data_IF_304705907241
#
_entry.id   IF_304705907241
#
_cell.length_a   1.000
_cell.length_b   1.000
_cell.length_c   1.000
_cell.angle_alpha   90.00
_cell.angle_beta   90.00
_cell.angle_gamma   90.00
#
_symmetry.space_group_name_H-M   'P 1'
#
loop_
_entity.id
_entity.type
_entity.pdbx_description
1 polymer ?
#
# COMPACT_ATOMS: atom_id res chain seq x y z
N UNK A 1 1.92 -14.69 4.30
CA UNK A 1 3.05 -13.61 4.19
C UNK A 1 4.16 -14.01 3.19
N UNK A 2 4.20 -13.25 2.31
CA UNK A 2 5.32 -13.24 0.93
C UNK A 2 7.12 -13.59 1.34
N UNK A 3 7.26 -13.80 2.62
CA UNK A 3 8.52 -14.48 3.21
C UNK A 3 8.85 -15.74 2.29
N UNK A 4 8.35 -16.89 2.04
CA UNK A 4 8.78 -17.86 1.06
C UNK A 4 9.07 -17.05 -0.25
N UNK A 5 8.33 -16.38 -0.62
CA UNK A 5 8.50 -15.53 -2.19
C UNK A 5 9.83 -14.83 -2.12
N UNK A 6 10.27 -14.00 -1.03
CA UNK A 6 11.19 -13.26 -0.94
C UNK A 6 12.31 -14.49 -0.49
N UNK A 7 12.14 -15.07 -0.02
CA UNK A 7 13.03 -16.67 -0.06
C UNK A 7 13.71 -16.99 -1.15
N UNK A 8 12.70 -17.25 -2.21
CA UNK A 8 12.92 -17.80 -4.11
C UNK A 8 14.01 -16.68 -4.64
N UNK A 9 14.19 -15.27 -3.60
CA UNK A 9 14.65 -14.61 -4.44
C UNK A 9 16.38 -14.45 -4.17
N UNK A 10 16.51 -15.17 -2.98
CA UNK A 10 17.82 -15.23 -2.53
C UNK A 10 18.23 -16.53 -2.90
N UNK A 11 18.11 -17.32 -4.02
CA UNK A 11 18.65 -18.82 -4.27
C UNK A 11 19.73 -18.52 -5.33
N UNK A 12 20.59 -19.04 -5.74
CA UNK A 12 21.79 -19.47 -6.85
C UNK A 12 20.59 -19.89 -8.32
N UNK A 13 19.40 -20.72 -8.10
CA UNK A 13 19.72 -21.05 -9.20
C UNK A 13 18.11 -19.95 -10.12
N UNK A 14 18.55 -19.11 -11.36
CA UNK A 14 17.60 -18.43 -11.76
C UNK A 14 16.89 -18.55 -11.90
N UNK A 15 15.92 -19.74 -12.69
CA UNK A 15 14.49 -20.05 -12.95
C UNK A 15 13.46 -19.28 -11.26
N UNK A 16 14.60 -19.83 -10.37
CA UNK A 16 13.51 -19.82 -8.51
C UNK A 16 13.87 -18.71 -8.36
N UNK A 17 14.83 -18.07 -8.89
CA UNK A 17 15.21 -16.09 -8.32
C UNK A 17 13.73 -15.88 -9.55
N UNK A 18 13.76 -15.65 -10.68
CA UNK A 18 12.77 -15.28 -11.37
C UNK A 18 11.96 -15.15 -10.68
N UNK A 19 11.03 -16.39 -10.41
CA UNK A 19 10.18 -17.11 -10.16
C UNK A 19 9.91 -16.07 -8.67
N UNK A 20 10.98 -16.04 -7.91
CA UNK A 20 10.41 -14.77 -7.01
C UNK A 20 10.01 -13.51 -7.51
N UNK A 21 10.78 -12.69 -8.25
CA UNK A 21 10.92 -11.55 -8.48
C UNK A 21 9.06 -11.66 -9.77
N UNK A 22 8.98 -12.23 -10.26
CA UNK A 22 7.67 -11.98 -10.80
C UNK A 22 6.20 -12.53 -9.69
N UNK A 23 6.57 -13.62 -9.02
CA UNK A 23 5.63 -13.62 -8.11
C UNK A 23 4.89 -12.23 -6.73
N UNK A 24 6.53 -11.23 -6.67
CA UNK A 24 6.24 -10.30 -5.88
C UNK A 24 6.21 -9.18 -6.78
N UNK A 25 5.89 -8.62 -8.43
CA UNK A 25 5.56 -8.38 -8.93
C UNK A 25 4.02 -8.41 -9.59
N UNK A 26 3.67 -9.65 -9.09
CA UNK A 26 2.11 -10.49 -9.30
C UNK A 26 1.40 -9.76 -7.62
N UNK A 27 1.56 -10.31 -6.83
CA UNK A 27 1.31 -9.83 -5.58
C UNK A 27 1.09 -8.11 -5.92
N UNK A 28 2.50 -7.64 -5.80
CA UNK A 28 2.16 -6.14 -5.57
C UNK A 28 1.12 -5.30 -6.58
N UNK A 29 1.30 -5.91 -8.13
CA UNK A 29 0.34 -5.57 -8.72
C UNK A 29 -0.73 -5.85 -8.72
N UNK A 30 -1.49 -6.88 -7.41
CA UNK A 30 -2.97 -7.29 -7.12
C UNK A 30 -3.56 -5.99 -6.59
N UNK A 31 -2.48 -5.96 -5.04
CA UNK A 31 -2.52 -4.89 -4.73
C UNK A 31 -3.14 -3.47 -5.36
N UNK A 32 -2.06 -3.22 -6.14
CA UNK A 32 -2.05 -1.87 -7.07
C UNK A 32 -3.49 -1.74 -7.76
N UNK A 33 -3.52 -2.58 -8.53
CA UNK A 33 -5.13 -2.95 -8.94
C UNK A 33 -6.43 -2.72 -8.51
N UNK A 34 -6.26 -3.36 -7.12
CA UNK A 34 -8.13 -3.50 -6.60
C UNK A 34 -7.75 -1.95 -5.63
N UNK A 35 -6.33 -1.11 -5.06
CA UNK A 35 -6.61 -0.22 -4.61
C UNK A 35 -6.39 1.35 -5.71
N UNK A 36 -6.01 1.01 -6.86
CA UNK A 36 -6.31 1.68 -7.88
C UNK A 36 -7.42 1.91 -8.58
N UNK A 37 -7.69 0.95 -8.50
CA UNK A 37 -9.57 0.42 -9.01
C UNK A 37 -10.65 1.05 -8.38
N UNK A 38 -10.47 0.96 -7.27
CA UNK A 38 -11.49 1.73 -6.21
C UNK A 38 -11.61 2.92 -6.26
N UNK A 39 -10.66 4.14 -6.27
CA UNK A 39 -10.12 4.99 -6.32
C UNK A 39 -10.30 6.07 -7.91
N UNK A 40 -9.92 4.87 -8.64
CA UNK A 40 -10.44 5.82 -9.76
C UNK A 40 -12.26 5.38 -10.08
N UNK A 41 -12.61 4.05 -9.67
CA UNK A 41 -13.78 4.18 -9.79
C UNK A 41 -15.00 5.36 -9.10
N UNK A 42 -14.37 5.70 -7.58
CA UNK A 42 -14.67 6.62 -7.03
C UNK A 42 -14.40 8.15 -7.79
N UNK A 43 -13.28 8.03 -8.45
CA UNK A 43 -12.96 9.32 -9.33
C UNK A 43 -14.29 9.54 -10.63
N UNK A 44 -14.55 8.80 -11.16
CA UNK A 44 -15.13 8.30 -12.81
C UNK A 44 -16.14 8.79 -12.08
N UNK A 45 -17.29 8.40 -10.95
CA UNK A 45 -18.39 8.60 -10.36
C UNK A 45 -19.15 10.48 -10.66
N UNK A 46 -20.25 9.91 -11.48
CA UNK A 46 -21.05 11.24 -12.11
C UNK A 46 -22.56 11.08 -11.86
N UNK A 47 -23.01 12.10 -12.20
CA UNK A 47 -24.52 11.66 -11.90
C UNK A 47 -25.16 10.94 -12.90
N UNK A 48 -24.69 11.00 -13.91
CA UNK A 48 -25.01 9.89 -15.28
C UNK A 48 -25.09 8.58 -14.82
N UNK A 49 -23.36 8.45 -14.53
CA UNK A 49 -22.26 7.13 -14.78
C UNK A 49 -21.93 6.98 -12.58
N UNK A 50 -21.99 5.93 -12.24
CA UNK A 50 -22.01 5.70 -10.89
C UNK A 50 -21.64 3.71 -11.32
N UNK A 51 -20.72 3.52 -10.01
CA UNK A 51 -20.26 2.00 -9.90
C UNK A 51 -21.64 1.90 -9.01
N UNK A 52 -22.18 0.60 -9.44
CA UNK A 52 -23.18 -0.31 -8.66
C UNK A 52 -21.88 -0.99 -7.87
N UNK A 53 -22.00 -0.40 -6.47
CA UNK A 53 -21.30 -1.05 -5.21
C UNK A 53 -21.48 -2.02 -5.18
N UNK A 54 -22.76 -2.72 -4.76
CA UNK A 54 -23.80 -3.90 -4.50
C UNK A 54 -22.91 -5.02 -5.34
N UNK A 55 -23.04 -4.48 -6.60
CA UNK A 55 -22.76 -5.64 -7.59
C UNK A 55 -21.38 -5.77 -7.87
N UNK A 56 -20.80 -4.72 -7.62
CA UNK A 56 -18.89 -4.57 -8.18
C UNK A 56 -18.70 -5.76 -6.86
N UNK A 57 -19.26 -5.72 -5.59
CA UNK A 57 -17.88 -6.37 -4.26
C UNK A 57 -18.69 -7.56 -4.58
N UNK A 58 -20.29 -7.92 -4.95
CA UNK A 58 -20.16 -9.28 -5.48
C UNK A 58 -19.90 -9.64 -5.87
N UNK A 59 -19.71 -9.56 -7.34
CA UNK A 59 -18.48 -10.28 -8.25
C UNK A 59 -17.02 -10.07 -8.05
N UNK A 60 -16.61 -9.14 -7.17
CA UNK A 60 -15.26 -9.60 -6.57
C UNK A 60 -14.91 -10.55 -5.72
N UNK A 61 -16.14 -10.78 -4.75
CA UNK A 61 -16.25 -11.68 -3.55
C UNK A 61 -16.40 -12.86 -4.59
N UNK A 62 -17.28 -13.72 -5.38
CA UNK A 62 -17.52 -14.32 -6.42
C UNK A 62 -16.11 -15.07 -6.91
N UNK A 63 -15.67 -14.24 -8.25
CA UNK A 63 -14.32 -14.20 -8.49
C UNK A 63 -13.58 -14.64 -7.81
N UNK A 64 -12.92 -13.77 -6.50
CA UNK A 64 -11.98 -14.15 -5.77
C UNK A 64 -12.22 -15.79 -5.07
N UNK A 65 -13.45 -15.96 -4.42
CA UNK A 65 -13.69 -17.73 -4.50
C UNK A 65 -13.74 -18.37 -5.39
N UNK A 66 -13.94 -18.36 -6.30
CA UNK A 66 -13.88 -19.06 -8.11
C UNK A 66 -11.90 -18.98 -8.00
N UNK A 67 -11.65 -18.16 -8.05
CA UNK A 67 -10.38 -18.00 -8.49
C UNK A 67 -9.41 -19.03 -7.32
N UNK A 68 -9.67 -18.72 -5.82
CA UNK A 68 -9.48 -19.10 -4.90
C UNK A 68 -9.30 -20.80 -4.96
N UNK A 69 -10.69 -21.28 -4.99
CA UNK A 69 -11.24 -22.55 -5.08
C UNK A 69 -10.47 -23.11 -6.58
N UNK A 70 -10.60 -22.73 -7.36
CA UNK A 70 -10.09 -23.35 -8.53
C UNK A 70 -8.50 -23.55 -8.30
N UNK A 71 -7.39 -22.47 -7.85
CA UNK A 71 -6.02 -22.14 -8.36
C UNK A 71 -5.73 -23.31 -7.23
N UNK A 72 -6.02 -23.01 -5.63
CA UNK A 72 -5.67 -23.65 -4.46
C UNK A 72 -5.35 -24.82 -4.42
N UNK A 73 -7.46 -25.32 -4.55
CA UNK A 73 -7.93 -26.18 -3.81
C UNK A 73 -8.29 -27.17 -4.87
N UNK A 74 -8.42 -26.94 -6.45
CA UNK A 74 -7.97 -28.39 -7.70
C UNK A 74 -7.16 -28.38 -8.05
N UNK A 75 -6.08 -26.97 -8.41
CA UNK A 75 -5.01 -27.70 -8.91
C UNK A 75 -4.02 -27.37 -8.29
N UNK A 76 -3.89 -27.02 -6.57
CA UNK A 76 -2.51 -26.83 -5.93
C UNK A 76 -1.83 -26.10 -6.13
N UNK A 77 -1.57 -24.91 -6.86
CA UNK A 77 -1.02 -24.01 -6.88
C UNK A 77 -0.41 -23.21 -6.05
N UNK A 78 0.06 -23.65 -5.16
CA UNK A 78 0.53 -22.86 -4.27
C UNK A 78 1.54 -22.02 -4.72
N UNK A 79 2.00 -20.90 -4.25
CA UNK A 79 2.89 -19.24 -3.94
C UNK A 79 3.38 -19.10 -2.69
N UNK A 80 2.58 -19.49 -1.75
CA UNK A 80 3.18 -19.04 -0.45
C UNK A 80 3.04 -19.89 0.89
N UNK A 81 2.93 -21.11 0.86
CA UNK A 81 2.91 -21.90 1.98
C UNK A 81 3.99 -21.61 2.95
N UNK A 82 3.53 -21.89 4.06
CA UNK A 82 2.72 -22.34 4.91
C UNK A 82 1.17 -21.19 4.98
N UNK A 83 1.42 -20.15 4.47
CA UNK A 83 0.45 -19.18 4.91
C UNK A 83 -0.41 -19.25 3.73
N UNK A 84 -1.64 -18.51 4.10
CA UNK A 84 -2.81 -18.02 3.29
C UNK A 84 -2.73 -17.57 1.84
N UNK A 85 -2.81 -18.54 0.86
CA UNK A 85 -3.19 -18.55 -0.48
C UNK A 85 -4.13 -17.17 -1.08
N UNK A 86 -4.06 -16.25 -0.64
CA UNK A 86 -5.03 -15.32 -0.57
C UNK A 86 -4.73 -14.64 -1.80
N UNK A 87 -3.73 -14.51 -2.33
CA UNK A 87 -3.04 -13.70 -3.64
C UNK A 87 -3.80 -14.61 -4.81
N UNK A 88 -4.58 -15.52 -4.65
CA UNK A 88 -5.88 -16.31 -5.83
C UNK A 88 -6.47 -15.40 -5.75
N UNK A 89 -7.21 -15.18 -4.17
CA UNK A 89 -8.23 -14.73 -4.56
C UNK A 89 -8.48 -13.26 -4.38
N UNK A 90 -7.28 -12.48 -4.72
CA UNK A 90 -7.46 -11.02 -5.07
C UNK A 90 -6.72 -11.10 -6.13
N UNK A 91 -6.29 -12.10 -7.05
CA UNK A 91 -6.34 -12.41 -8.76
C UNK A 91 -7.91 -12.58 -9.43
N UNK A 92 -8.71 -13.08 -8.30
CA UNK A 92 -10.04 -13.52 -8.79
C UNK A 92 -10.83 -12.30 -8.46
N UNK A 93 -10.58 -11.84 -7.46
CA UNK A 93 -11.13 -10.12 -7.25
C UNK A 93 -10.90 -8.81 -8.32
N UNK A 94 -9.76 -8.81 -8.49
CA UNK A 94 -9.03 -7.56 -9.81
C UNK A 94 -9.20 -8.26 -10.92
N UNK A 95 -9.72 -9.63 -11.27
CA UNK A 95 -9.98 -9.55 -12.89
C UNK A 95 -11.55 -9.36 -12.78
N UNK A 96 -12.37 -9.74 -11.59
CA UNK A 96 -13.76 -9.67 -11.83
C UNK A 96 -14.01 -7.72 -11.98
N UNK A 97 -13.09 -7.35 -11.16
CA UNK A 97 -13.50 -5.74 -11.27
C UNK A 97 -12.80 -5.01 -12.33
N UNK A 98 -11.69 -6.02 -12.65
CA UNK A 98 -11.78 -5.35 -14.38
C UNK A 98 -12.76 -5.52 -15.12
N UNK A 99 -13.35 -6.57 -15.40
CA UNK A 99 -14.55 -7.32 -16.25
C UNK A 99 -15.35 -6.24 -15.79
N UNK A 100 -15.86 -5.63 -14.73
CA UNK A 100 -17.41 -4.74 -14.39
C UNK A 100 -16.75 -3.55 -14.96
N UNK A 101 -15.21 -3.46 -14.97
CA UNK A 101 -15.10 -1.93 -15.39
C UNK A 101 -15.20 -1.83 -17.00
N UNK A 102 -14.39 -2.51 -17.94
CA UNK A 102 -14.67 -2.87 -18.70
C UNK A 102 -16.30 -2.98 -19.57
N UNK A 103 -16.99 -3.60 -18.94
CA UNK A 103 -18.51 -4.04 -19.19
C UNK A 103 -19.49 -2.56 -19.10
N UNK A 104 -19.02 -2.33 -17.86
CA UNK A 104 -19.77 -1.16 -17.63
C UNK A 104 -18.97 0.25 -18.05
N UNK A 105 -18.28 0.30 -19.24
CA UNK A 105 -17.25 1.35 -19.54
C UNK A 105 -16.29 2.90 -19.06
N UNK A 106 -15.97 2.01 -17.80
CA UNK A 106 -15.28 2.78 -17.10
C UNK A 106 -14.05 2.65 -17.17
N UNK A 107 -13.76 3.43 -18.03
CA UNK A 107 -12.14 3.23 -19.11
C UNK A 107 -11.14 3.81 -18.00
N UNK A 108 -11.46 5.17 -17.76
CA UNK A 108 -11.07 5.96 -16.79
C UNK A 108 -10.39 5.34 -15.37
N UNK A 109 -11.02 4.82 -14.35
CA UNK A 109 -10.98 4.06 -13.80
C UNK A 109 -10.21 2.41 -13.64
N UNK A 110 -9.99 2.19 -14.91
CA UNK A 110 -9.19 0.70 -15.57
C UNK A 110 -8.13 0.94 -15.54
N UNK A 111 -7.88 2.62 -16.34
CA UNK A 111 -6.16 3.11 -16.43
C UNK A 111 -5.79 3.11 -15.40
N UNK A 112 -6.77 3.85 -14.62
CA UNK A 112 -5.64 4.05 -12.71
C UNK A 112 -5.48 2.38 -12.58
N UNK A 113 -6.47 1.74 -12.65
CA UNK A 113 -6.49 0.67 -11.70
C UNK A 113 -5.52 -0.25 -12.67
N UNK A 114 -4.69 -0.01 -13.98
CA UNK A 114 -3.81 -0.90 -14.57
C UNK A 114 -2.39 -0.13 -14.74
N UNK A 115 -2.60 1.27 -14.26
CA UNK A 115 -1.00 1.98 -14.01
C UNK A 115 -0.64 1.56 -12.78
N UNK A 116 -1.79 1.68 -11.65
CA UNK A 116 -1.18 1.02 -10.32
C UNK A 116 -0.25 -0.33 -10.00
N UNK A 117 -1.45 -1.17 -10.95
CA UNK A 117 -0.45 -2.45 -10.73
C UNK A 117 0.71 -2.24 -11.14
N UNK A 118 1.06 -2.12 -12.31
CA UNK A 118 2.39 -2.04 -13.01
C UNK A 118 3.48 -1.21 -11.77
N UNK A 119 2.55 -0.08 -11.06
CA UNK A 119 3.67 0.47 -10.21
C UNK A 119 3.96 -0.20 -8.99
N UNK A 120 3.14 -0.52 -8.59
CA UNK A 120 3.28 -1.17 -7.16
C UNK A 120 3.92 -2.80 -7.90
N UNK A 121 3.55 -3.46 -8.67
CA UNK A 121 4.40 -5.02 -9.10
C UNK A 121 5.62 -4.60 -9.04
N UNK A 122 6.19 -3.18 -10.07
CA UNK A 122 7.32 -3.23 -9.94
C UNK A 122 7.89 -2.61 -8.82
N UNK A 123 7.51 -1.99 -7.99
CA UNK A 123 7.92 -1.60 -6.60
C UNK A 123 7.96 -2.52 -5.87
N UNK A 124 7.50 -3.72 -5.78
CA UNK A 124 7.88 -4.46 -4.69
C UNK A 124 8.67 -5.45 -5.36
N UNK A 125 8.77 -5.96 -6.48
CA UNK A 125 9.85 -6.81 -6.89
C UNK A 125 11.82 -6.09 -6.70
N UNK A 126 11.14 -4.63 -7.27
CA UNK A 126 12.56 -3.57 -6.97
C UNK A 126 12.32 -3.55 -5.56
N UNK A 127 11.68 -3.08 -4.54
CA UNK A 127 11.86 -2.86 -3.45
C UNK A 127 12.64 -4.23 -2.44
N UNK A 128 12.59 -5.29 -2.99
CA UNK A 128 13.14 -6.65 -2.74
C UNK A 128 14.40 -7.06 -3.45
N UNK A 129 14.70 -6.29 -4.15
CA UNK A 129 15.92 -5.99 -5.10
C UNK A 129 16.75 -5.34 -4.06
N UNK A 130 16.22 -3.67 -3.72
CA UNK A 130 16.81 -3.63 -2.54
C UNK A 130 17.20 -3.91 -1.64
N UNK A 131 16.22 -4.52 -0.84
CA UNK A 131 16.33 -5.13 -0.18
C UNK A 131 17.15 -6.22 0.18
N UNK A 132 17.74 -7.03 -0.95
CA UNK A 132 19.16 -7.81 -1.24
C UNK A 132 20.29 -7.15 -1.15
N UNK A 133 20.23 -6.01 -1.60
CA UNK A 133 21.68 -4.92 -1.91
C UNK A 133 21.93 -4.70 -0.27
N UNK A 134 20.75 -4.17 0.20
CA UNK A 134 20.68 -3.72 1.77
C UNK A 134 21.69 -4.75 2.89
N UNK A 135 21.11 -6.27 2.54
CA UNK A 135 21.50 -7.14 3.13
C UNK A 135 22.82 -7.81 2.67
N UNK A 136 23.28 -7.85 1.71
CA UNK A 136 24.80 -8.20 0.91
C UNK A 136 25.59 -6.48 1.55
N UNK A 137 25.58 -5.64 1.69
CA UNK A 137 26.24 -4.93 2.39
C UNK A 137 26.35 -4.56 3.44
N UNK A 138 26.06 -6.05 4.05
CA UNK A 138 26.26 -5.93 5.92
C UNK A 138 25.64 -4.62 6.39
N UNK A 139 25.02 -3.76 6.27
CA UNK A 139 24.61 -2.92 6.64
C UNK A 139 23.12 -3.07 7.69
N UNK A 140 23.34 -3.29 8.71
CA UNK A 140 22.14 -3.88 10.15
C UNK A 140 20.96 -2.86 9.85
N UNK A 141 20.31 -2.49 9.16
CA UNK A 141 18.94 -1.76 9.20
C UNK A 141 18.06 -2.86 8.72
N UNK A 142 16.12 -2.31 9.07
CA UNK A 142 15.44 -2.79 8.45
C UNK A 142 15.24 -2.81 7.32
N UNK A 143 15.90 -3.55 6.05
CA UNK A 143 15.86 -3.90 4.74
C UNK A 143 13.83 -3.67 4.27
N UNK A 144 13.74 -4.96 4.99
CA UNK A 144 12.30 -5.06 5.06
C UNK A 144 11.64 -4.22 4.63
N UNK A 145 11.41 -2.86 5.61
CA UNK A 145 10.67 -1.90 5.72
C UNK A 145 10.70 -0.87 4.38
N UNK A 146 11.80 -0.48 4.00
CA UNK A 146 12.38 -0.35 2.93
C UNK A 146 11.86 -0.94 1.45
N UNK A 147 11.59 -2.16 1.63
CA UNK A 147 11.16 -2.74 0.85
C UNK A 147 9.46 -2.48 0.55
N UNK A 148 9.05 -2.67 1.89
CA UNK A 148 7.23 -1.81 2.06
C UNK A 148 7.00 -0.73 1.51
N UNK A 149 8.04 0.51 1.94
CA UNK A 149 7.90 1.85 1.26
C UNK A 149 8.40 1.99 -0.38
N UNK A 150 9.17 1.40 -1.22
CA UNK A 150 9.11 1.39 -2.27
C UNK A 150 8.11 0.83 -3.54
N UNK A 151 7.65 -0.19 -2.62
CA UNK A 151 6.09 -0.47 -2.98
C UNK A 151 5.39 0.48 -2.81
N UNK A 152 4.97 1.01 -1.58
CA UNK A 152 3.98 2.45 -1.70
C UNK A 152 4.45 3.49 -2.60
N UNK A 153 5.47 3.91 -2.25
CA UNK A 153 6.28 4.75 -3.60
C UNK A 153 5.89 4.20 -5.23
N UNK A 154 6.25 3.23 -5.42
CA UNK A 154 6.39 2.82 -6.92
C UNK A 154 4.74 2.96 -7.13
N UNK A 155 3.72 2.22 -6.21
CA UNK A 155 2.40 2.22 -6.31
C UNK A 155 1.52 3.71 -6.78
N UNK A 156 2.12 4.17 -5.01
CA UNK A 156 1.29 5.29 -5.67
C UNK A 156 2.01 6.27 -6.32
N UNK A 157 3.30 6.33 -7.01
CA UNK A 157 3.50 7.54 -8.29
C UNK A 157 2.89 7.29 -9.52
N UNK A 158 2.55 5.60 -9.66
CA UNK A 158 1.91 5.69 -10.96
C UNK A 158 0.83 5.87 -10.95
N UNK A 159 -0.07 5.76 -9.57
CA UNK A 159 -1.58 6.15 -9.12
C UNK A 159 -2.10 8.08 -9.50
N UNK A 160 -0.73 8.37 -8.77
CA UNK A 160 -0.74 9.97 -8.76
C UNK A 160 -1.03 10.35 -10.52
N UNK A 161 0.26 9.39 -11.63
CA UNK A 161 0.83 10.28 -12.81
C UNK A 161 -0.83 9.37 -13.73
N UNK A 162 -1.41 8.49 -13.38
CA UNK A 162 -2.83 8.22 -13.89
C UNK A 162 -3.79 9.41 -13.51
N UNK A 163 -3.81 9.46 -12.24
CA UNK A 163 -5.29 10.11 -11.82
C UNK A 163 -4.97 11.75 -12.63
N UNK A 164 -3.53 12.48 -12.68
CA UNK A 164 -3.35 13.29 -13.13
C UNK A 164 -3.47 13.70 -14.53
N UNK A 165 -2.93 13.03 -15.28
CA UNK A 165 -2.95 12.87 -16.55
C UNK A 165 -4.30 12.21 -17.23
N UNK A 166 -5.17 11.83 -16.28
CA UNK A 166 -6.65 11.36 -16.78
C UNK A 166 -7.44 12.77 -17.06
N UNK A 167 -7.87 12.86 -18.34
CA UNK A 167 -9.44 14.32 -18.07
C UNK A 167 -10.39 13.60 -17.47
N UNK A 168 -11.15 14.03 -15.94
CA UNK A 168 -11.98 13.42 -15.31
C UNK A 168 -13.72 14.62 -15.97
N UNK A 169 -14.14 13.98 -15.88
CA UNK A 169 -15.84 14.40 -16.09
C UNK A 169 -16.05 15.40 -14.43
N UNK A 170 -16.69 16.08 -14.76
CA UNK A 170 -17.28 17.04 -13.40
C UNK A 170 -18.18 15.64 -12.43
N UNK A 171 -17.46 15.57 -11.35
CA UNK A 171 -17.35 14.18 -10.48
C UNK A 171 -18.49 14.61 -9.45
N UNK A 172 -19.98 13.84 -9.46
CA UNK A 172 -20.58 14.26 -8.46
C UNK A 172 -20.39 14.50 -7.15
N UNK A 173 -20.90 15.07 -6.15
CA UNK A 173 -20.63 15.63 -4.66
C UNK A 173 -21.11 14.77 -4.58
N UNK A 174 -20.84 13.36 -3.22
CA UNK A 174 -21.24 12.79 -2.78
C UNK A 174 -22.53 13.44 -1.38
N UNK A 175 -24.11 12.76 -1.71
CA UNK A 175 -24.60 13.41 0.12
C UNK A 175 -24.05 13.63 1.02
N UNK A 176 -24.49 14.45 2.01
CA UNK A 176 -23.86 14.96 2.97
C UNK A 176 -23.84 13.54 4.04
N UNK A 177 -24.73 12.83 4.24
CA UNK A 177 -24.32 12.11 4.89
C UNK A 177 -23.16 10.70 4.60
N UNK A 178 -23.23 10.57 3.47
CA UNK A 178 -21.97 9.42 2.56
C UNK A 178 -20.92 10.45 3.66
N UNK A 179 -20.61 11.95 3.32
CA UNK A 179 -19.36 12.48 3.59
C UNK A 179 -19.22 12.28 5.25
N UNK A 180 -20.41 12.67 5.58
CA UNK A 180 -20.08 12.37 7.00
C UNK A 180 -19.41 10.90 7.44
N UNK A 181 -20.23 10.49 7.09
CA UNK A 181 -19.96 8.94 7.67
C UNK A 181 -18.87 8.51 7.18
N UNK A 182 -18.13 8.72 5.79
CA UNK A 182 -16.91 8.84 5.33
C UNK A 182 -15.57 9.30 6.03
N UNK A 183 -16.04 10.16 6.92
CA UNK A 183 -15.10 11.26 7.78
C UNK A 183 -15.26 9.80 8.98
N UNK A 184 -16.21 9.99 9.59
CA UNK A 184 -16.43 8.95 10.94
C UNK A 184 -15.38 7.62 10.58
N UNK A 185 -15.56 6.77 9.72
CA UNK A 185 -15.06 5.97 9.50
C UNK A 185 -13.63 6.10 8.76
N UNK A 186 -13.24 7.56 8.30
CA UNK A 186 -11.67 7.30 8.39
C UNK A 186 -10.71 7.94 9.40
N UNK A 187 -11.36 8.80 10.52
CA UNK A 187 -10.77 9.38 11.45
C UNK A 187 -10.87 8.54 12.86
N UNK A 188 -12.06 7.89 12.72
CA UNK A 188 -12.67 7.31 13.98
C UNK A 188 -12.45 5.69 14.11
N UNK A 189 -13.50 5.22 12.88
CA UNK A 189 -13.41 3.67 13.06
C UNK A 189 -12.03 2.68 12.44
N UNK A 190 -11.13 3.48 11.48
CA UNK A 190 -10.14 2.73 10.82
C UNK A 190 -9.37 3.16 12.04
N UNK A 191 -8.88 4.37 12.54
CA UNK A 191 -7.83 4.23 13.96
C UNK A 191 -8.22 3.42 14.70
N UNK A 192 -9.40 3.13 15.60
CA UNK A 192 -9.70 2.23 16.19
C UNK A 192 -9.85 0.65 16.34
N UNK A 193 -9.95 0.04 14.99
CA UNK A 193 -9.81 -0.99 14.57
C UNK A 193 -7.84 -1.32 14.48
N UNK A 194 -7.29 -0.32 13.87
CA UNK A 194 -5.70 0.00 14.00
C UNK A 194 -5.34 -0.43 15.47
N UNK A 195 -5.93 0.17 16.51
CA UNK A 195 -5.31 0.28 18.26
C UNK A 195 -5.75 -1.78 18.31
N UNK A 196 -6.90 -1.54 18.32
CA UNK A 196 -7.60 -2.74 18.93
C UNK A 196 -6.77 -4.12 18.47
N UNK A 197 -6.43 -3.92 16.89
CA UNK A 197 -5.09 -4.90 16.57
C UNK A 197 -3.93 -5.03 16.93
N UNK A 198 -3.73 -3.95 16.72
CA UNK A 198 -2.04 -3.56 17.30
C UNK A 198 -1.72 -3.60 18.86
N UNK A 199 -2.34 -2.77 19.47
CA UNK A 199 -2.25 -2.46 21.02
C UNK A 199 -3.37 -3.69 22.10
N UNK A 200 -2.72 -4.90 21.99
CA UNK A 200 -3.23 -5.75 22.64
C UNK A 200 -1.90 -5.83 23.62
N UNK A 201 -2.77 -6.20 25.14
CA UNK A 201 -1.91 -5.86 26.47
C UNK A 201 -0.48 -6.84 25.94
N UNK A 202 -0.42 -8.46 25.41
CA UNK A 202 0.15 -9.30 25.18
C UNK A 202 1.15 -8.11 24.73
N UNK A 203 1.14 -7.95 23.42
CA UNK A 203 1.92 -7.36 22.46
C UNK A 203 2.79 -5.67 23.50
N UNK A 204 1.93 -5.11 24.24
CA UNK A 204 2.77 -4.16 24.66
C UNK A 204 3.78 -4.65 25.22
N UNK A 205 3.73 -5.49 26.68
CA UNK A 205 4.26 -6.20 27.49
C UNK A 205 5.22 -6.60 27.09
N UNK A 206 5.06 -7.23 26.09
CA UNK A 206 6.32 -8.18 25.22
C UNK A 206 7.26 -7.24 24.61
N UNK A 207 6.88 -5.95 24.08
CA UNK A 207 7.37 -4.96 23.87
C UNK A 207 8.17 -4.22 25.18
N UNK A 208 7.57 -4.06 25.86
CA UNK A 208 8.04 -3.90 27.77
C UNK A 208 9.53 -4.90 27.81
N UNK A 209 8.61 -5.64 28.08
CA UNK A 209 10.20 -6.58 28.21
C UNK A 209 11.38 -6.52 27.40
N UNK A 210 10.85 -6.61 26.03
CA UNK A 210 12.26 -6.32 25.28
C UNK A 210 13.15 -5.18 25.48
N UNK A 211 12.35 -4.47 26.09
CA UNK A 211 12.91 -2.95 26.10
C UNK A 211 13.53 -2.95 27.53
N UNK A 212 13.50 -3.62 28.27
CA UNK A 212 14.00 -3.66 29.46
C UNK A 212 13.47 -2.76 31.08
N UNK A 213 12.06 -2.50 30.35
CA UNK A 213 11.38 -1.41 31.51
C UNK A 213 11.18 -1.69 32.78
N UNK A 214 11.65 -1.61 33.50
CA UNK A 214 11.65 -1.61 35.36
C UNK A 214 10.01 -1.65 35.54
N UNK A 215 9.25 -0.33 35.09
CA UNK A 215 7.58 -0.66 35.55
C UNK A 215 6.88 -0.95 34.10
N UNK A 216 6.93 -2.54 33.93
CA UNK A 216 6.20 -2.63 32.85
C UNK A 216 4.12 -2.56 33.16
N UNK A 217 3.79 -2.43 34.09
CA UNK A 217 2.20 -1.84 34.02
C UNK A 217 2.29 -0.30 33.88
N UNK A 218 2.87 0.57 34.41
CA UNK A 218 2.88 1.71 33.86
C UNK A 218 3.31 2.14 32.21
N UNK A 219 4.09 1.40 32.19
CA UNK A 219 4.33 1.91 30.77
C UNK A 219 3.15 1.21 29.49
N UNK A 220 2.58 -0.39 30.03
CA UNK A 220 1.53 -0.49 29.47
C UNK A 220 0.52 0.84 29.30
N UNK A 221 0.05 1.52 30.66
CA UNK A 221 -0.54 2.02 30.72
C UNK A 221 -0.46 3.60 29.98
N UNK A 222 0.52 4.06 30.04
CA UNK A 222 0.81 4.93 29.20
C UNK A 222 1.11 4.82 27.38
N UNK A 223 1.51 3.60 27.11
CA UNK A 223 1.14 3.18 25.76
C UNK A 223 -0.50 3.31 25.47
N UNK A 224 -1.03 2.99 26.23
CA UNK A 224 -2.53 3.09 25.78
C UNK A 224 -3.32 4.50 26.00
N UNK A 225 -2.48 5.33 27.27
CA UNK A 225 -3.15 6.62 27.10
C UNK A 225 -2.66 7.56 25.48
N UNK A 226 -1.29 7.47 25.36
CA UNK A 226 -0.81 8.27 24.06
C UNK A 226 -1.44 7.72 23.10
N UNK A 227 -2.00 6.06 22.50
CA UNK A 227 -2.71 5.94 21.64
C UNK A 227 -4.27 6.75 21.32
N UNK A 228 -4.76 6.62 22.51
CA UNK A 228 -6.36 7.47 22.85
C UNK A 228 -5.95 8.69 22.91
N UNK A 229 -5.05 9.17 23.00
CA UNK A 229 -4.72 10.56 23.26
C UNK A 229 -4.47 10.87 21.37
N UNK A 230 -3.71 10.62 20.92
CA UNK A 230 -3.66 10.64 19.68
C UNK A 230 -4.44 10.28 18.44
N UNK A 231 -5.75 9.27 18.59
CA UNK A 231 -6.80 8.68 18.08
C UNK A 231 -7.61 10.14 18.32
N UNK A 232 -7.66 10.40 19.53
CA UNK A 232 -8.88 11.42 19.73
C UNK A 232 -8.46 12.55 19.11
N UNK A 233 -7.63 13.37 19.33
CA UNK A 233 -6.64 14.43 18.82
C UNK A 233 -6.97 14.75 17.27
N UNK A 234 -6.66 13.51 16.75
CA UNK A 234 -7.06 13.31 14.82
C UNK A 234 -7.93 13.15 14.83
N UNK A 235 -8.97 12.61 15.44
CA UNK A 235 -10.53 12.47 15.39
C UNK A 235 -11.35 13.94 15.64
N UNK A 236 -10.48 14.73 16.41
CA UNK A 236 -10.88 15.99 16.47
C UNK A 236 -10.68 16.95 15.33
N UNK A 237 -9.60 17.01 15.19
CA UNK A 237 -8.96 17.69 13.82
C UNK A 237 -9.91 17.33 12.82
N UNK A 238 -9.95 16.30 12.73
CA UNK A 238 -10.93 15.52 11.05
C UNK A 238 -12.31 16.32 11.24
N UNK A 239 -12.98 16.26 12.16
CA UNK A 239 -14.38 16.80 12.41
C UNK A 239 -14.43 18.15 12.63
N UNK A 240 -13.25 18.92 13.41
CA UNK A 240 -13.32 19.97 12.85
C UNK A 240 -13.11 20.56 11.54
N UNK A 241 -12.27 20.33 10.92
CA UNK A 241 -11.70 20.97 9.61
C UNK A 241 -12.63 20.18 8.67
N UNK A 242 -13.51 19.50 8.95
CA UNK A 242 -14.67 19.08 7.62
C UNK A 242 -16.34 19.86 8.30
N UNK A 243 -15.89 20.70 9.52
CA UNK A 243 -16.93 21.96 10.13
C UNK A 243 -16.98 23.32 9.15
N UNK A 244 -15.27 23.27 9.16
CA UNK A 244 -14.89 24.40 8.89
C UNK A 244 -14.91 24.67 7.16
N UNK A 245 -15.43 23.42 6.31
CA UNK A 245 -15.11 23.25 5.01
C UNK A 245 -16.33 24.60 4.43
N UNK A 246 -15.27 25.80 3.97
CA UNK A 246 -16.14 27.22 3.65
C UNK A 246 -15.36 27.53 2.21
N UNK A 247 -16.21 27.51 1.08
CA UNK A 247 -15.84 27.75 -0.53
C UNK A 247 -14.57 26.43 -1.01
N UNK A 248 -14.42 26.53 -2.22
CA UNK A 248 -13.94 25.32 -3.01
C UNK A 248 -12.05 25.75 -3.16
N UNK A 249 -11.49 26.92 -2.75
CA UNK A 249 -10.19 27.09 -2.65
C UNK A 249 -9.58 26.71 -1.08
N UNK A 250 -10.36 26.75 0.13
CA UNK A 250 -10.23 26.29 1.05
C UNK A 250 -10.26 24.43 0.80
N UNK A 251 -11.14 23.79 -0.11
CA UNK A 251 -11.42 22.11 -0.13
C UNK A 251 -9.87 21.38 -0.67
N UNK A 252 -9.32 22.35 -1.82
CA UNK A 252 -7.81 21.77 -1.61
C UNK A 252 -6.70 21.70 -0.62
N UNK A 253 -7.05 22.93 0.00
CA UNK A 253 -6.12 22.98 1.24
C UNK A 253 -6.40 21.88 2.13
N UNK A 254 -7.70 21.86 2.74
CA UNK A 254 -8.83 21.10 3.23
C UNK A 254 -7.97 19.71 3.60
N UNK A 255 -8.25 18.96 2.17
CA UNK A 255 -7.87 17.69 1.59
C UNK A 255 -6.58 17.14 1.74
N UNK A 256 -5.37 18.22 1.79
CA UNK A 256 -4.21 17.73 1.95
C UNK A 256 -4.22 18.37 3.41
N UNK A 257 -4.77 19.12 4.37
CA UNK A 257 -4.28 19.07 6.04
C UNK A 257 -4.84 17.77 6.09
N UNK A 258 -6.21 17.04 5.91
CA UNK A 258 -6.70 16.08 5.68
C UNK A 258 -5.87 14.77 6.16
N UNK A 259 -5.31 14.81 4.63
CA UNK A 259 -4.66 13.71 4.17
C UNK A 259 -2.79 13.30 5.15
N UNK A 260 -2.88 14.92 5.17
CA UNK A 260 -1.09 14.98 6.29
C UNK A 260 -1.42 15.03 7.73
N UNK A 261 -2.74 15.19 8.32
CA UNK A 261 -3.05 14.74 9.74
C UNK A 261 -3.44 13.36 10.02
N UNK A 262 -4.34 12.67 9.07
CA UNK A 262 -4.54 11.06 9.17
C UNK A 262 -2.81 10.40 9.07
N UNK A 263 -1.86 10.67 7.85
CA UNK A 263 -0.47 10.25 7.80
C UNK A 263 -0.24 10.55 9.19
N UNK A 264 -0.20 11.57 9.82
CA UNK A 264 0.72 11.68 10.95
C UNK A 264 -0.11 11.36 11.86
N UNK A 265 -1.39 10.57 12.17
CA UNK A 265 -1.82 9.96 13.28
C UNK A 265 -1.41 8.66 13.13
N UNK A 266 -1.34 8.08 11.96
CA UNK A 266 -1.10 6.49 11.99
C UNK A 266 0.42 6.58 11.74
N UNK A 267 1.39 7.78 11.82
CA UNK A 267 2.79 7.66 11.58
C UNK A 267 3.01 7.84 13.80
N UNK A 268 2.43 8.38 14.71
CA UNK A 268 2.46 8.60 15.96
C UNK A 268 2.12 7.27 16.17
N UNK A 269 0.66 6.92 15.47
CA UNK A 269 0.79 5.31 16.42
C UNK A 269 1.32 4.56 16.23
N UNK A 270 2.34 4.18 15.00
CA UNK A 270 3.33 3.17 14.80
C UNK A 270 4.37 3.69 15.92
N UNK A 271 5.05 4.65 15.89
CA UNK A 271 5.47 5.50 16.89
C UNK A 271 5.82 5.28 18.39
N UNK A 272 4.38 5.34 18.90
CA UNK A 272 4.12 4.60 20.24
C UNK A 272 4.15 3.09 19.88
N UNK A 273 3.30 2.60 19.12
CA UNK A 273 3.06 0.73 18.86
C UNK A 273 4.77 0.00 19.38
N UNK A 274 5.63 0.97 18.55
CA UNK A 274 7.57 0.77 18.84
C UNK A 274 8.10 1.20 19.86
N UNK A 275 7.18 1.47 20.67
CA UNK A 275 8.23 2.20 22.05
C UNK A 275 9.21 3.39 21.74
N UNK A 276 8.99 4.03 20.46
CA UNK A 276 9.96 4.93 20.02
C UNK A 276 10.73 5.68 21.06
N UNK A 277 9.60 6.46 21.56
CA UNK A 277 9.72 7.24 22.84
C UNK A 277 10.54 6.77 24.38
N UNK A 278 11.10 5.62 24.08
CA UNK A 278 11.53 4.48 25.07
C UNK A 278 13.14 4.37 24.80
N UNK A 279 13.34 3.73 23.54
CA UNK A 279 14.70 3.81 22.85
C UNK A 279 15.72 5.17 21.93
N UNK A 280 16.88 4.90 22.21
CA UNK A 280 17.80 5.57 21.82
C UNK A 280 17.87 5.19 20.48
N UNK A 281 17.38 6.96 19.78
CA UNK A 281 17.94 7.79 19.05
C UNK A 281 18.76 7.01 17.99
N UNK A 282 18.54 5.79 16.98
CA UNK A 282 19.44 5.52 16.08
C UNK A 282 19.20 5.31 14.69
N UNK A 283 19.93 5.43 13.73
CA UNK A 283 19.85 4.84 12.38
C UNK A 283 19.80 3.97 11.86
N UNK A 284 19.60 2.90 12.81
CA UNK A 284 19.50 1.74 12.51
C UNK A 284 18.29 0.85 12.94
N UNK A 285 17.41 1.70 13.62
CA UNK A 285 15.89 1.64 13.69
C UNK A 285 15.22 2.50 12.73
N UNK A 286 14.39 1.69 11.58
CA UNK A 286 13.86 2.43 10.31
C UNK A 286 13.04 3.53 10.98
N UNK A 287 12.24 2.94 11.75
CA UNK A 287 11.26 4.12 12.44
C UNK A 287 11.41 5.31 12.94
N UNK A 288 12.58 5.83 13.02
CA UNK A 288 13.37 7.42 12.96
C UNK A 288 12.77 7.96 11.92
N UNK A 289 12.86 7.31 10.32
CA UNK A 289 13.12 8.06 8.96
C UNK A 289 11.39 8.42 8.93
N UNK A 290 10.14 7.68 9.53
CA UNK A 290 9.15 7.68 9.35
C UNK A 290 8.49 9.55 9.36
N UNK A 291 9.19 10.26 10.16
CA UNK A 291 8.48 11.42 10.45
C UNK A 291 9.35 12.40 9.58
N UNK A 292 10.62 12.26 9.35
CA UNK A 292 11.45 12.35 8.70
C UNK A 292 10.61 12.56 6.99
N UNK A 293 10.47 11.40 6.34
CA UNK A 293 9.62 10.93 4.93
C UNK A 293 8.87 11.99 5.33
N UNK A 294 7.66 11.83 6.20
CA UNK A 294 6.14 12.14 6.51
C UNK A 294 6.39 14.36 6.02
N UNK A 295 7.54 14.17 7.13
CA UNK A 295 7.53 16.13 6.48
C UNK A 295 8.06 16.58 5.00
N UNK A 296 9.14 15.61 5.02
CA UNK A 296 9.61 15.91 3.19
C UNK A 296 8.18 15.72 1.97
N UNK A 297 7.73 14.69 2.43
CA UNK A 297 5.95 14.59 1.29
C UNK A 297 5.39 15.64 1.92
N UNK A 298 5.02 16.56 3.15
CA UNK A 298 4.26 17.15 3.63
C UNK A 298 4.87 18.82 2.53
N UNK A 299 6.41 18.98 3.23
CA UNK A 299 7.03 19.80 2.58
C UNK A 299 6.96 19.93 0.83
N UNK A 300 6.57 18.76 0.19
CA UNK A 300 6.86 18.71 -1.59
C UNK A 300 5.06 18.98 -1.61
N UNK A 301 4.42 18.32 -0.95
CA UNK A 301 2.70 19.03 -0.97
C UNK A 301 2.51 20.09 -1.07
N UNK A 302 3.33 20.75 -0.11
CA UNK A 302 2.63 22.64 0.24
C UNK A 302 3.59 23.64 -0.75
N UNK A 303 5.07 22.75 -1.21
CA UNK A 303 5.55 23.56 -2.26
C UNK A 303 5.45 23.26 -3.78
N UNK A 304 4.72 22.34 -3.78
CA UNK A 304 4.53 22.18 -5.19
C UNK A 304 3.48 23.11 -6.04
N UNK A 305 3.83 24.36 -6.22
CA UNK A 305 2.52 25.10 -6.57
C UNK A 305 1.89 25.10 -7.86
N UNK A 306 2.51 23.99 -9.06
CA UNK A 306 2.04 23.68 -10.34
C UNK A 306 2.05 22.37 -11.00
N UNK A 307 0.98 21.96 -11.07
CA UNK A 307 0.43 20.26 -11.48
C UNK A 307 2.20 20.24 -12.67
N UNK A 308 2.93 19.30 -12.50
CA UNK A 308 4.20 19.56 -13.26
C UNK A 308 3.27 18.25 -14.80
N UNK A 309 1.84 18.13 -14.92
CA UNK A 309 1.66 17.02 -15.56
C UNK A 309 0.38 18.14 -16.66
N UNK A 310 0.73 18.72 -17.06
CA UNK A 310 -0.02 20.05 -18.33
C UNK A 310 -0.18 19.07 -19.22
N UNK A 311 0.51 17.89 -19.75
CA UNK A 311 0.61 17.36 -21.52
C UNK A 311 -1.02 16.38 -21.43
N UNK A 312 -2.06 16.83 -21.85
CA UNK A 312 -3.06 16.38 -22.19
C UNK A 312 -3.22 14.81 -23.13
N UNK A 313 -1.83 14.38 -23.14
CA UNK A 313 -1.54 13.50 -24.43
C UNK A 313 -2.14 12.03 -23.04
N UNK A 314 -3.24 11.69 -24.27
CA UNK A 314 -4.15 10.29 -23.39
C UNK A 314 -2.97 9.55 -23.97
N UNK A 315 -2.19 8.89 -23.34
CA UNK A 315 -1.30 7.95 -23.27
C UNK A 315 -2.03 6.45 -24.36
N UNK A 316 -2.05 6.47 -25.04
CA UNK A 316 -2.38 5.52 -25.87
C UNK A 316 -1.80 4.12 -25.63
N UNK A 317 -2.28 2.85 -25.89
CA UNK A 317 -2.38 1.32 -25.19
C UNK A 317 -0.68 1.04 -25.99
N UNK A 318 -0.11 1.70 -27.34
CA UNK A 318 1.00 1.79 -27.40
C UNK A 318 2.10 2.19 -25.75
N UNK A 319 1.96 2.77 -25.17
CA UNK A 319 2.58 3.39 -23.72
C UNK A 319 2.42 2.14 -22.79
N UNK A 320 1.83 1.31 -22.84
CA UNK A 320 1.48 0.54 -21.78
C UNK A 320 2.05 -0.64 -22.41
N UNK A 321 1.97 -1.23 -23.48
CA UNK A 321 3.13 -2.50 -23.80
C UNK A 321 4.45 -2.16 -23.37
N UNK A 322 4.90 -0.90 -23.65
CA UNK A 322 6.44 -0.63 -23.70
C UNK A 322 6.65 -0.55 -22.07
N UNK A 323 5.50 -0.06 -21.11
CA UNK A 323 5.80 -0.05 -19.81
C UNK A 323 5.89 -1.71 -18.97
N UNK A 324 5.22 -2.42 -19.46
CA UNK A 324 4.91 -3.82 -19.49
C UNK A 324 6.09 -4.56 -19.64
N UNK A 325 6.74 -3.80 -21.16
CA UNK A 325 7.76 -4.84 -21.85
C UNK A 325 9.09 -4.32 -20.80
N UNK A 326 9.79 -3.13 -20.78
CA UNK A 326 10.56 -2.41 -20.13
C UNK A 326 10.75 -2.97 -18.32
N UNK A 327 9.14 -3.10 -17.76
CA UNK A 327 9.04 -4.24 -16.22
C UNK A 327 9.77 -5.44 -16.73
N UNK A 328 9.08 -6.19 -17.53
CA UNK A 328 9.67 -7.52 -17.76
C UNK A 328 11.49 -7.57 -17.93
N UNK A 329 11.89 -6.98 -18.73
CA UNK A 329 13.37 -6.73 -19.04
C UNK A 329 13.85 -6.43 -17.55
N UNK A 330 13.24 -5.39 -16.92
CA UNK A 330 13.93 -5.02 -15.03
C UNK A 330 14.13 -6.25 -14.49
N UNK A 331 12.70 -6.58 -14.51
CA UNK A 331 12.64 -7.61 -13.65
C UNK A 331 13.85 -8.89 -14.13
N UNK A 332 14.12 -9.34 -15.07
CA UNK A 332 15.38 -10.45 -15.74
C UNK A 332 16.23 -9.69 -15.27
N UNK A 333 16.87 -8.30 -15.96
CA UNK A 333 18.12 -8.33 -15.27
C UNK A 333 18.11 -8.13 -13.32
N UNK A 334 17.08 -7.67 -12.37
CA UNK A 334 17.07 -7.75 -11.61
C UNK A 334 17.46 -9.34 -11.00
N UNK A 335 16.80 -10.31 -11.30
CA UNK A 335 17.17 -11.48 -11.07
C UNK A 335 18.72 -12.41 -11.71
N UNK A 336 18.91 -11.49 -12.62
CA UNK A 336 20.02 -12.03 -12.94
C UNK A 336 21.48 -11.59 -12.29
N UNK A 337 20.98 -10.28 -11.64
CA UNK A 337 22.17 -9.27 -10.71
C UNK A 337 22.22 -10.45 -9.38
N UNK A 338 20.67 -10.64 -8.78
CA UNK A 338 20.62 -11.03 -7.87
C UNK A 338 21.18 -12.32 -7.16
N UNK A 339 21.15 -13.29 -8.52
CA UNK A 339 22.11 -14.83 -8.32
C UNK A 339 23.47 -14.60 -7.95
N UNK A 340 24.25 -13.48 -8.38
CA UNK A 340 25.74 -13.25 -7.93
C UNK A 340 25.93 -12.25 -6.67
N UNK A 341 24.49 -11.67 -6.16
CA UNK A 341 24.44 -10.55 -4.98
C UNK A 341 24.09 -11.22 -3.72
N UNK A 342 23.29 -12.36 -3.79
CA UNK A 342 22.74 -13.02 -2.50
C UNK A 342 23.77 -14.69 -2.47
N UNK A 343 23.64 -14.22 -1.08
CA UNK A 343 24.58 -16.14 -0.92
C UNK A 343 23.58 -16.72 -0.19
N UNK A 344 23.10 -17.73 -0.62
CA UNK A 344 22.55 -18.75 -0.93
C UNK A 344 22.28 -19.13 0.42
N UNK A 345 21.90 -19.40 1.26
CA UNK A 345 21.79 -20.84 2.60
C UNK A 345 21.12 -21.85 2.30
N UNK A 346 21.40 -22.95 3.34
CA UNK A 346 20.73 -24.31 3.12
C UNK A 346 19.55 -24.30 3.10
N UNK A 347 19.15 -22.84 3.96
CA UNK A 347 17.55 -23.24 4.34
C UNK A 347 16.67 -22.43 2.67
N UNK A 348 17.35 -22.07 1.72
CA UNK A 348 16.69 -21.48 0.63
C UNK A 348 15.99 -22.14 0.13
N UNK A 349 14.19 -21.33 0.02
CA UNK A 349 13.04 -22.40 -0.89
C UNK A 349 14.11 -22.63 -2.27
N UNK A 350 13.21 -23.86 -2.58
CA UNK A 350 13.73 -23.98 -4.29
C UNK A 350 12.47 -24.35 -4.63
N UNK A 351 12.14 -24.18 -5.46
CA UNK A 351 11.02 -24.33 -6.54
C UNK A 351 10.98 -25.70 -7.53
N UNK A 352 12.21 -25.52 -8.18
CA UNK A 352 12.81 -26.17 -9.60
C UNK A 352 14.25 -27.01 -9.77
#
# INVERSE_FOLDING_TARGET
>A
SYGMVIGYCRGDHFPNVLYGYVMLAVIGGLYGCIGGGFLGLGLETTESKQPKWAQLLTEMVAGGMLAWGLLIYQLEWFMTPPRSELWAACLGAAIAMIWYMVRNKFDRALRVAIYSMLGAGFGFSFGNFIQGLGQASGLSYNWWNVMEFILGLSGGIAMAYAVATTKWEKTMQPSRTVQNLSIIFIFLILPLVNYFSGFTEEKIRDLAENLSVSDIDSFVLFQHIEAWLSITLFAAIGIAAWWQRASDRLQKWFSFVMLSSLSLCYTLLALIHKGFFHIELSIKNSITLYLPILFLAVWLGTSITQPWLNSSNSAGNKKIWQLVAGMTICIILIALISIYINNPTDRTPQRF
#
